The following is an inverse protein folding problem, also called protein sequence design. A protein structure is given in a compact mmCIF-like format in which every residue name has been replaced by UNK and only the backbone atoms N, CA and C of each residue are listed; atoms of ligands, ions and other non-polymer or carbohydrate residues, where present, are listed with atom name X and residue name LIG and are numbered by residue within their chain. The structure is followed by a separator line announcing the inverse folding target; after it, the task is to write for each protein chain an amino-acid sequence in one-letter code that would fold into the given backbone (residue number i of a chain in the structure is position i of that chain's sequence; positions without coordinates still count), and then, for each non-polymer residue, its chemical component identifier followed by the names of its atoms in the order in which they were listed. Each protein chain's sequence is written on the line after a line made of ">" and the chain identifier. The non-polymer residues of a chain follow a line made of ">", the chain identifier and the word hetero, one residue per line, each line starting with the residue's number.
data_IF_204739188263
#
_entry.id   IF_204739188263
#
_cell.length_a   1.000
_cell.length_b   1.000
_cell.length_c   1.000
_cell.angle_alpha   90.00
_cell.angle_beta   90.00
_cell.angle_gamma   90.00
#
_symmetry.space_group_name_H-M   'P 1'
#
loop_
_entity.id
_entity.type
_entity.pdbx_description
1 polymer ?
#
# COMPACT_ATOMS: atom_id res chain seq x y z
N UNK A 1 -59.53 -2.29 -23.15
CA UNK A 1 -58.53 -2.66 -22.07
C UNK A 1 -57.06 -2.47 -22.47
N UNK A 2 -56.18 -1.25 -22.48
CA UNK A 2 -54.88 -1.03 -22.68
C UNK A 2 -54.19 -1.72 -22.02
N UNK A 3 -53.50 -3.16 -22.31
CA UNK A 3 -52.31 -3.61 -21.57
C UNK A 3 -51.15 -2.66 -22.09
N UNK A 4 -50.51 -1.77 -21.08
CA UNK A 4 -49.49 -1.26 -20.52
C UNK A 4 -48.15 -2.55 -20.85
N UNK A 5 -47.51 -2.47 -21.12
CA UNK A 5 -46.50 -3.63 -21.09
C UNK A 5 -44.97 -2.36 -20.87
N UNK A 6 -44.94 -2.24 -19.32
CA UNK A 6 -44.03 -1.52 -19.14
C UNK A 6 -42.50 -2.61 -19.38
N UNK A 7 -41.98 -2.13 -20.19
CA UNK A 7 -41.23 -2.27 -20.64
C UNK A 7 -39.68 -1.88 -19.71
N UNK A 8 -39.48 -2.02 -18.41
CA UNK A 8 -38.02 -2.10 -17.76
C UNK A 8 -36.66 -2.49 -18.01
N UNK A 9 -36.66 -1.40 -18.79
CA UNK A 9 -35.51 -1.22 -19.53
C UNK A 9 -34.43 -1.26 -18.28
N UNK A 10 -34.09 -2.49 -17.55
CA UNK A 10 -32.80 -2.77 -16.85
C UNK A 10 -31.34 -2.45 -17.54
N UNK A 11 -31.01 -0.71 -17.42
CA UNK A 11 -29.79 -0.93 -16.91
C UNK A 11 -28.66 -1.05 -16.40
N UNK A 12 -28.39 -2.00 -16.72
CA UNK A 12 -27.39 -3.14 -15.74
C UNK A 12 -26.09 -2.17 -16.25
N UNK A 13 -26.16 -1.34 -15.11
CA UNK A 13 -24.74 -0.31 -14.59
C UNK A 13 -24.01 -1.80 -14.67
N UNK A 14 -22.97 -1.52 -15.68
CA UNK A 14 -22.01 -2.41 -15.48
C UNK A 14 -20.94 -1.53 -14.70
N UNK A 15 -21.13 -1.59 -13.30
CA UNK A 15 -19.94 -1.26 -12.55
C UNK A 15 -19.03 -1.77 -12.70
N UNK A 16 -17.89 -0.87 -13.50
CA UNK A 16 -16.58 -1.30 -13.98
C UNK A 16 -16.19 -1.11 -12.29
N UNK A 17 -15.83 -2.02 -11.60
CA UNK A 17 -15.09 -2.18 -10.69
C UNK A 17 -13.81 -2.03 -10.58
N UNK A 18 -13.41 -0.80 -10.83
CA UNK A 18 -12.19 -0.71 -10.24
C UNK A 18 -11.30 -1.60 -9.59
N UNK A 19 -10.44 -2.76 -9.62
CA UNK A 19 -9.70 -3.52 -9.02
C UNK A 19 -9.32 -3.01 -7.90
N UNK A 20 -9.65 -3.23 -6.93
CA UNK A 20 -9.37 -3.18 -5.48
C UNK A 20 -7.73 -3.71 -5.45
N UNK A 21 -6.74 -2.86 -5.09
CA UNK A 21 -5.62 -2.86 -5.04
C UNK A 21 -4.84 -3.67 -4.02
N UNK A 22 -4.56 -4.86 -4.35
CA UNK A 22 -3.86 -6.40 -2.78
C UNK A 22 -2.52 -5.33 -2.65
N UNK A 23 -2.74 -4.85 -1.41
CA UNK A 23 -1.58 -5.12 -0.50
C UNK A 23 -0.84 -6.18 0.47
N UNK A 24 0.49 -6.45 -0.21
CA UNK A 24 1.07 -7.50 0.30
C UNK A 24 2.42 -7.11 0.98
N UNK A 25 2.29 -8.24 1.91
CA UNK A 25 3.65 -7.69 2.95
C UNK A 25 4.32 -9.00 3.65
N UNK A 26 5.48 -9.43 2.65
CA UNK A 26 6.27 -10.59 2.76
C UNK A 26 5.36 -11.60 2.11
N UNK A 27 4.46 -12.17 2.36
CA UNK A 27 3.31 -12.89 1.67
C UNK A 27 2.13 -12.85 2.52
N UNK A 28 1.63 -11.99 3.21
CA UNK A 28 0.57 -11.92 3.65
C UNK A 28 -0.09 -10.34 3.16
N UNK A 29 -1.64 -11.20 2.80
CA UNK A 29 -2.47 -10.11 2.44
C UNK A 29 -2.68 -9.31 3.91
N UNK A 30 -2.87 -7.54 3.75
CA UNK A 30 -2.95 -7.07 4.42
C UNK A 30 -4.32 -6.44 4.12
N UNK A 31 -5.33 -6.92 5.09
CA UNK A 31 -6.50 -6.39 5.09
C UNK A 31 -6.66 -4.61 5.78
N UNK A 32 -7.58 -4.17 5.38
CA UNK A 32 -7.21 -2.82 5.54
C UNK A 32 -9.16 -2.56 5.08
N UNK A 33 -9.45 -1.10 6.23
CA UNK A 33 -10.78 -0.75 6.11
C UNK A 33 -10.51 -0.07 4.88
N UNK A 34 -9.78 0.65 5.01
CA UNK A 34 -9.29 1.79 3.09
C UNK A 34 -8.58 1.31 2.85
N UNK A 35 -9.20 0.42 1.57
CA UNK A 35 -8.40 -0.03 0.20
C UNK A 35 -6.56 1.30 -0.27
N UNK A 36 -5.61 0.37 -0.49
CA UNK A 36 -4.80 1.03 -1.38
C UNK A 36 -5.46 1.61 -2.30
N UNK A 37 -4.95 3.03 -2.38
CA UNK A 37 -5.78 4.23 -3.61
C UNK A 37 -4.05 4.40 -4.57
N UNK A 38 -4.26 4.81 -5.98
CA UNK A 38 -3.52 5.85 -7.08
C UNK A 38 -3.89 6.92 -7.39
N UNK A 39 -3.12 7.61 -6.23
CA UNK A 39 -3.06 9.36 -6.65
C UNK A 39 -2.11 9.91 -7.12
N UNK A 40 -2.23 10.62 -8.71
CA UNK A 40 -1.32 10.85 -9.04
C UNK A 40 0.24 10.04 -9.49
N UNK A 41 -0.61 8.89 -10.23
CA UNK A 41 0.25 7.46 -10.23
C UNK A 41 1.38 7.32 -9.40
N UNK A 42 0.85 7.13 -8.57
CA UNK A 42 1.26 6.70 -6.70
C UNK A 42 0.22 6.14 -5.75
N UNK A 43 0.62 4.99 -5.72
CA UNK A 43 -0.31 3.78 -4.66
C UNK A 43 0.12 4.52 -3.31
N UNK A 44 -0.86 4.89 -2.51
CA UNK A 44 -0.84 5.71 -1.30
C UNK A 44 -1.79 4.36 -0.60
N UNK A 45 -0.80 4.00 0.40
CA UNK A 45 -1.83 3.14 1.28
C UNK A 45 -1.76 3.33 2.66
N UNK A 46 -2.71 2.53 3.48
CA UNK A 46 -3.20 3.39 5.54
C UNK A 46 -1.35 3.18 6.05
N UNK A 47 -1.60 4.24 6.57
CA UNK A 47 0.00 4.48 7.40
C UNK A 47 0.06 3.36 8.20
N UNK A 48 -0.91 3.17 9.08
CA UNK A 48 -0.63 2.05 10.10
C UNK A 48 -0.51 0.77 9.55
N UNK A 49 -1.50 0.45 8.52
CA UNK A 49 -1.73 -0.71 8.21
C UNK A 49 0.34 -1.47 7.47
N UNK A 50 0.65 -0.18 6.78
CA UNK A 50 1.92 -0.42 6.25
C UNK A 50 3.14 -0.75 7.20
N UNK A 51 2.90 0.32 8.66
CA UNK A 51 4.07 0.75 9.61
C UNK A 51 3.64 -1.02 10.57
N UNK A 52 2.52 -1.19 10.81
CA UNK A 52 2.50 -2.81 11.38
C UNK A 52 2.99 -3.79 10.60
N UNK A 53 2.64 -4.13 9.51
CA UNK A 53 2.82 -5.44 8.74
C UNK A 53 3.91 -5.00 8.74
N UNK A 54 4.92 -4.06 8.61
CA UNK A 54 6.76 -4.21 8.17
C UNK A 54 7.46 -4.23 9.75
N UNK A 55 6.26 -4.42 10.83
CA UNK A 55 7.00 -4.57 12.46
C UNK A 55 7.48 -3.16 12.70
N UNK A 56 6.85 -2.06 11.98
CA UNK A 56 7.11 -0.62 12.88
C UNK A 56 5.94 -0.46 14.14
N UNK A 57 6.57 -0.04 14.68
CA UNK A 57 5.46 1.09 15.69
C UNK A 57 5.33 2.20 15.50
N UNK A 58 3.59 2.56 15.06
CA UNK A 58 3.03 3.69 14.70
C UNK A 58 2.60 5.03 15.77
N UNK A 59 2.65 5.43 15.92
CA UNK A 59 2.26 6.98 16.53
C UNK A 59 1.60 8.06 15.69
N UNK A 60 0.48 8.78 16.40
CA UNK A 60 0.12 9.65 16.02
C UNK A 60 -0.14 10.82 16.42
N UNK A 61 0.13 12.28 16.40
CA UNK A 61 -0.03 13.58 16.63
C UNK A 61 -0.80 14.68 16.12
N UNK A 62 -1.86 14.49 16.87
CA UNK A 62 -3.30 14.91 16.51
C UNK A 62 -2.87 16.65 16.25
N UNK A 63 -2.14 16.88 16.69
CA UNK A 63 -2.09 18.61 17.39
C UNK A 63 -1.27 19.15 15.76
N UNK A 64 -0.02 18.33 15.51
CA UNK A 64 1.05 18.71 14.24
C UNK A 64 0.26 17.75 13.23
N UNK A 65 -0.51 16.83 13.12
CA UNK A 65 -1.43 15.92 11.92
C UNK A 65 -0.03 15.31 11.72
N UNK A 66 0.75 14.49 11.93
CA UNK A 66 1.86 13.47 12.26
C UNK A 66 1.65 12.75 12.83
N UNK A 67 2.13 11.57 11.41
CA UNK A 67 2.55 10.27 11.71
C UNK A 67 3.61 10.17 12.09
N UNK A 68 4.38 8.87 12.95
CA UNK A 68 5.65 8.84 13.07
C UNK A 68 5.56 7.26 13.33
N UNK A 69 6.05 5.98 12.51
CA UNK A 69 6.50 5.05 12.41
C UNK A 69 8.04 4.70 12.93
N UNK A 70 8.47 3.51 14.27
CA UNK A 70 10.05 3.44 14.02
C UNK A 70 10.28 1.91 14.07
N UNK A 71 10.97 1.70 13.17
CA UNK A 71 11.64 0.62 13.28
C UNK A 71 13.14 0.25 13.63
N UNK A 72 13.64 -0.69 14.80
CA UNK A 72 14.76 -0.23 15.33
C UNK A 72 15.49 0.89 15.09
N UNK A 73 16.40 1.26 14.56
CA UNK A 73 16.90 2.40 14.70
C UNK A 73 16.23 3.60 13.47
N UNK A 74 15.43 3.12 13.30
CA UNK A 74 14.80 3.94 11.69
C UNK A 74 13.43 4.28 12.57
N UNK A 75 13.34 5.86 12.39
CA UNK A 75 12.19 6.54 12.63
C UNK A 75 11.82 7.45 11.57
N UNK A 76 10.55 7.02 10.96
CA UNK A 76 9.75 8.01 9.70
C UNK A 76 8.89 8.78 10.32
N UNK A 77 8.81 9.50 9.60
CA UNK A 77 8.17 11.04 10.18
C UNK A 77 7.63 11.79 9.21
N UNK A 78 6.03 11.95 9.05
CA UNK A 78 5.07 12.01 7.78
C UNK A 78 3.57 12.85 7.94
N UNK A 79 3.78 14.21 7.73
CA UNK A 79 3.03 15.65 8.15
C UNK A 79 2.02 14.99 7.11
N UNK A 80 0.24 15.60 7.44
CA UNK A 80 -0.45 15.29 6.06
C UNK A 80 -0.16 16.57 5.07
N UNK A 81 -0.34 16.17 3.88
CA UNK A 81 -0.36 17.52 3.34
C UNK A 81 1.15 18.26 2.68
N UNK A 82 1.85 18.11 3.38
CA UNK A 82 3.30 17.84 3.23
C UNK A 82 3.92 17.03 2.46
N UNK A 83 4.74 17.65 2.09
CA UNK A 83 5.73 16.83 0.76
C UNK A 83 6.86 16.55 1.02
N UNK A 84 7.15 17.02 1.93
CA UNK A 84 8.31 16.29 2.95
C UNK A 84 8.36 15.28 3.75
N UNK A 85 9.19 14.52 4.01
CA UNK A 85 8.98 13.35 5.26
C UNK A 85 10.26 14.04 5.76
N UNK A 86 10.68 12.89 7.16
CA UNK A 86 11.70 12.93 7.67
C UNK A 86 12.18 11.55 7.83
N UNK A 87 13.43 11.00 7.08
CA UNK A 87 13.99 9.97 7.79
C UNK A 87 15.21 10.13 8.77
N UNK A 88 15.15 9.63 10.38
CA UNK A 88 16.06 9.73 11.17
C UNK A 88 16.78 11.66 11.35
N UNK A 89 15.17 12.11 10.97
CA UNK A 89 15.31 13.49 10.99
C UNK A 89 16.13 14.47 10.15
N UNK A 90 16.23 13.50 9.08
CA UNK A 90 16.81 13.93 7.67
C UNK A 90 15.71 13.85 6.68
N UNK A 91 15.34 15.44 5.94
CA UNK A 91 14.19 15.84 5.01
C UNK A 91 13.98 14.70 3.71
N UNK A 92 13.00 14.43 3.67
CA UNK A 92 13.10 13.45 1.55
C UNK A 92 12.11 13.54 1.10
N UNK A 93 11.68 14.24 0.15
CA UNK A 93 10.74 14.54 -0.54
C UNK A 93 9.76 13.55 -1.02
N UNK A 94 8.53 13.51 -1.18
CA UNK A 94 7.50 12.61 -1.26
C UNK A 94 6.70 13.53 -2.54
N UNK A 95 6.85 12.18 -3.77
CA UNK A 95 6.46 13.04 -4.99
C UNK A 95 4.73 12.87 -4.55
N UNK A 96 4.16 12.68 -3.70
CA UNK A 96 2.73 12.89 -3.86
C UNK A 96 2.67 12.97 -1.81
N UNK A 97 1.98 14.16 -1.07
CA UNK A 97 1.95 14.05 0.21
C UNK A 97 1.17 13.07 0.44
N UNK A 98 1.11 12.88 2.24
CA UNK A 98 0.35 11.96 2.66
C UNK A 98 -0.88 13.00 2.81
N UNK A 99 -1.54 11.78 2.58
CA UNK A 99 -3.66 12.56 2.80
C UNK A 99 -4.31 11.82 3.55
N UNK A 100 -5.09 12.48 4.23
CA UNK A 100 -6.40 11.95 4.64
C UNK A 100 -7.35 11.25 4.12
N UNK A 101 -7.57 10.11 3.62
CA UNK A 101 -8.90 9.73 2.56
C UNK A 101 -9.25 8.82 3.50
N UNK A 102 -10.85 8.83 3.73
CA UNK A 102 -11.67 7.95 4.46
C UNK A 102 -11.17 8.13 5.99
N UNK A 103 -10.83 8.73 6.46
CA UNK A 103 -10.66 9.28 7.89
C UNK A 103 -9.01 8.09 8.10
N UNK A 104 -8.65 7.99 7.48
CA UNK A 104 -7.00 7.38 7.06
C UNK A 104 -6.11 8.05 6.48
N UNK A 105 -4.62 7.90 7.36
CA UNK A 105 -3.75 8.99 6.84
C UNK A 105 -3.20 7.74 5.33
N UNK A 106 -3.47 8.00 4.43
CA UNK A 106 -2.46 7.58 3.55
C UNK A 106 -1.21 8.40 3.02
N UNK A 107 -0.50 7.31 2.76
CA UNK A 107 1.14 7.72 2.76
C UNK A 107 1.40 7.01 1.10
N UNK A 108 2.62 7.68 0.04
CA UNK A 108 2.89 6.71 -0.66
C UNK A 108 3.53 5.82 -0.16
N UNK A 109 3.23 3.91 -0.77
CA UNK A 109 3.96 2.63 0.05
C UNK A 109 4.90 2.47 -0.48
N UNK A 110 5.63 3.07 -1.45
CA UNK A 110 7.39 2.92 -2.18
C UNK A 110 7.75 3.83 -0.88
N UNK A 111 7.80 5.39 -0.65
CA UNK A 111 8.93 5.90 0.18
C UNK A 111 9.11 5.09 1.49
N UNK A 112 7.89 4.55 2.17
CA UNK A 112 7.36 4.12 3.62
C UNK A 112 8.51 2.61 3.55
N UNK A 113 8.03 1.78 2.56
CA UNK A 113 8.52 0.79 2.53
C UNK A 113 10.09 0.79 2.06
N UNK A 114 10.46 1.54 1.43
CA UNK A 114 12.05 1.63 0.97
C UNK A 114 13.19 2.38 2.18
N UNK A 115 12.12 3.42 2.66
CA UNK A 115 12.75 4.63 3.87
C UNK A 115 12.78 3.32 5.44
N UNK A 116 11.74 2.13 5.59
CA UNK A 116 12.07 0.91 6.57
C UNK A 116 12.90 0.03 5.98
N UNK A 117 13.58 0.16 4.63
CA UNK A 117 14.65 -1.23 4.70
C UNK A 117 13.97 -2.06 3.80
N UNK A 118 12.65 -2.24 3.14
CA UNK A 118 12.13 -3.03 2.75
C UNK A 118 11.45 -2.25 0.91
N UNK A 119 11.95 -3.73 0.15
CA UNK A 119 11.81 -3.35 -0.82
C UNK A 119 9.92 -3.71 -1.82
N UNK A 120 10.07 -2.67 -2.23
CA UNK A 120 8.73 -2.49 -2.91
C UNK A 120 8.34 -2.91 -4.57
N UNK A 121 7.87 -4.23 -4.88
CA UNK A 121 6.93 -4.29 -6.63
C UNK A 121 5.74 -3.80 -6.74
N UNK A 122 5.23 -3.22 -7.55
CA UNK A 122 4.20 -3.33 -8.10
C UNK A 122 3.78 -3.96 -9.31
N UNK A 123 3.10 -5.00 -9.38
CA UNK A 123 2.35 -5.99 -10.69
C UNK A 123 1.22 -5.42 -10.98
N UNK A 124 1.39 -4.72 -12.21
CA UNK A 124 0.31 -3.68 -13.13
C UNK A 124 -0.68 -4.75 -12.75
N UNK A 125 -0.74 -6.29 -13.85
CA UNK A 125 -1.26 -7.65 -14.19
C UNK A 125 -2.53 -7.32 -12.73
N UNK A 126 -2.59 -8.04 -11.97
CA UNK A 126 -2.86 -8.06 -10.72
C UNK A 126 -3.38 -7.08 -10.00
N UNK A 127 -2.31 -5.47 -10.84
CA UNK A 127 -2.99 -4.48 -9.25
C UNK A 127 -2.48 -4.81 -7.92
N UNK A 128 -1.13 -5.21 -7.96
CA UNK A 128 -0.88 -5.52 -6.58
C UNK A 128 0.48 -4.78 -5.92
N UNK A 129 0.65 -4.77 -4.79
CA UNK A 129 1.48 -3.61 -4.40
C UNK A 129 2.00 -4.90 -3.24
N UNK A 130 3.65 -5.40 -3.61
CA UNK A 130 4.08 -6.36 -2.75
C UNK A 130 5.47 -5.70 -2.22
N UNK A 131 5.10 -6.26 -0.74
CA UNK A 131 6.30 -4.82 0.20
C UNK A 131 7.28 -6.21 0.50
N UNK A 132 8.59 -6.61 0.81
CA UNK A 132 9.47 -7.87 1.04
C UNK A 132 10.48 -7.09 1.40
N UNK A 133 10.33 -7.34 3.17
CA UNK A 133 11.49 -6.87 3.98
C UNK A 133 12.92 -7.66 3.43
N UNK A 134 14.10 -6.85 3.26
CA UNK A 134 15.10 -7.08 2.87
C UNK A 134 15.85 -8.07 4.17
N UNK A 135 15.78 -8.06 5.08
CA UNK A 135 16.33 -8.69 6.00
C UNK A 135 16.33 -10.09 6.20
N UNK A 136 14.62 -9.97 5.55
CA UNK A 136 14.47 -12.10 5.45
C UNK A 136 14.92 -12.51 4.49
N UNK A 137 15.25 -11.77 3.44
CA UNK A 137 16.33 -12.43 2.07
C UNK A 137 15.08 -13.51 1.23
N UNK A 138 13.67 -12.46 1.58
CA UNK A 138 12.80 -12.90 0.18
C UNK A 138 11.95 -11.98 -1.06
N UNK A 139 11.58 -12.87 -1.47
CA UNK A 139 11.03 -12.13 -2.87
C UNK A 139 9.74 -12.74 -2.92
N UNK A 140 9.18 -11.99 -3.15
CA UNK A 140 7.69 -11.98 -3.54
C UNK A 140 7.17 -12.21 -4.87
N UNK A 141 6.83 -12.71 -5.37
CA UNK A 141 6.26 -13.29 -7.23
C UNK A 141 4.83 -13.62 -6.96
N UNK A 142 4.08 -12.55 -8.00
CA UNK A 142 2.75 -12.74 -7.86
C UNK A 142 2.78 -13.40 -9.21
N UNK A 143 1.91 -14.63 -9.28
CA UNK A 143 1.63 -15.01 -11.13
C UNK A 143 0.07 -14.47 -10.94
N UNK A 144 -0.06 -14.40 -12.51
CA UNK A 144 -1.24 -13.87 -12.74
C UNK A 144 -2.57 -15.59 -12.98
N UNK A 145 -2.03 -16.47 -12.34
CA UNK A 145 -3.00 -17.41 -12.19
C UNK A 145 -4.06 -17.03 -11.07
N UNK A 146 -3.61 -16.68 -10.50
CA UNK A 146 -4.27 -15.56 -8.81
C UNK A 146 -3.78 -16.58 -7.60
N UNK A 147 -3.69 -16.30 -6.53
CA UNK A 147 -3.34 -16.71 -5.29
C UNK A 147 -2.56 -18.16 -5.12
N UNK A 148 -1.39 -17.87 -5.86
CA UNK A 148 -0.10 -18.96 -5.44
C UNK A 148 1.27 -18.05 -5.47
N UNK A 149 1.28 -17.54 -4.24
CA UNK A 149 3.12 -16.80 -3.81
C UNK A 149 3.75 -17.94 -3.84
N UNK A 150 5.00 -17.75 -4.62
CA UNK A 150 5.95 -18.66 -4.68
C UNK A 150 7.32 -18.17 -3.78
N UNK A 151 7.37 -18.59 -2.38
CA UNK A 151 8.93 -18.33 -2.22
C UNK A 151 10.02 -19.05 -2.98
N UNK A 152 10.62 -18.05 -3.37
CA UNK A 152 12.01 -18.73 -3.60
C UNK A 152 12.88 -18.17 -2.62
N UNK A 153 13.60 -19.21 -2.43
CA UNK A 153 14.95 -19.26 -1.65
C UNK A 153 16.12 -19.00 -2.66
N UNK A 154 16.86 -17.95 -2.78
CA UNK A 154 17.54 -17.78 -3.71
C UNK A 154 18.79 -18.91 -3.61
N UNK A 155 18.28 -19.99 -4.24
CA UNK A 155 20.04 -20.56 -4.72
C UNK A 155 20.89 -19.90 -4.92
N UNK A 156 21.69 -20.13 -3.67
CA UNK A 156 23.08 -20.44 -3.52
C UNK A 156 23.50 -20.87 -4.50
N UNK A 157 23.99 -20.39 -5.85
CA UNK A 157 24.57 -21.06 -7.03
C UNK A 157 26.26 -21.28 -6.22
N UNK A 158 26.33 -22.41 -5.31
CA UNK A 158 27.96 -22.51 -5.53
C UNK A 158 28.89 -22.89 -6.79
N UNK A 159 29.97 -22.44 -6.97
CA UNK A 159 31.12 -22.65 -7.51
C UNK A 159 30.56 -22.51 -8.90
#
# INVERSE_FOLDING_TARGET
>A
MKKVLSFFLSLMLLASTAGAIDLYVDTELIQTDTPPTVVDGRTLVPVRAIFEAIGATVTWDEATSTATGVRGDITVTIQINDTTAYVNGEPRALDVPAQLINERTMVPARFISEAMGCDVTWYEETETAAVADKTKGQHIYVTKSGKKYHYSETCNGGT
#
